data_IF_817497232761
#
_entry.id   IF_817497232761
#
_cell.length_a   1.000
_cell.length_b   1.000
_cell.length_c   1.000
_cell.angle_alpha   90.00
_cell.angle_beta   90.00
_cell.angle_gamma   90.00
#
_symmetry.space_group_name_H-M   'P 1'
#
loop_
_entity.id
_entity.type
_entity.pdbx_description
1 polymer ?
#
# COMPACT_ATOMS: atom_id res chain seq x y z
N UNK A 1 -17.06 -25.97 -4.61
CA UNK A 1 -16.86 -24.74 -5.72
C UNK A 1 -17.97 -24.60 -6.77
N UNK A 2 -18.72 -23.54 -6.86
CA UNK A 2 -19.08 -23.08 -8.30
C UNK A 2 -18.36 -22.66 -9.13
N UNK A 3 -18.39 -23.45 -10.63
CA UNK A 3 -17.92 -23.71 -11.59
C UNK A 3 -18.66 -23.10 -12.50
N UNK A 4 -18.08 -21.53 -13.08
CA UNK A 4 -18.75 -20.98 -14.25
C UNK A 4 -18.00 -21.38 -15.95
N UNK A 5 -19.15 -22.18 -16.47
CA UNK A 5 -18.89 -22.17 -17.99
C UNK A 5 -19.12 -20.80 -19.00
N UNK A 6 -17.68 -20.30 -19.24
CA UNK A 6 -17.82 -19.61 -20.26
C UNK A 6 -18.17 -19.61 -21.88
N UNK A 7 -17.78 -20.83 -21.75
CA UNK A 7 -17.86 -21.44 -23.36
C UNK A 7 -19.50 -20.90 -24.04
N UNK A 8 -20.14 -20.82 -23.22
CA UNK A 8 -21.90 -20.63 -23.61
C UNK A 8 -22.35 -19.47 -23.77
N UNK A 9 -21.03 -18.83 -23.13
CA UNK A 9 -21.63 -17.01 -23.48
C UNK A 9 -21.12 -16.48 -24.38
N UNK A 10 -22.11 -15.68 -25.09
CA UNK A 10 -21.29 -14.64 -26.38
C UNK A 10 -19.59 -14.14 -26.09
N UNK A 11 -19.05 -13.79 -27.01
CA UNK A 11 -17.51 -13.04 -26.68
C UNK A 11 -17.91 -11.67 -25.92
N UNK A 12 -18.55 -10.87 -26.46
CA UNK A 12 -18.37 -10.03 -25.78
C UNK A 12 -19.42 -9.70 -23.91
N UNK A 13 -19.93 -11.09 -23.47
CA UNK A 13 -19.94 -10.58 -22.23
C UNK A 13 -18.91 -12.21 -21.35
N UNK A 14 -18.31 -12.56 -22.42
CA UNK A 14 -16.85 -12.85 -21.34
C UNK A 14 -16.53 -11.99 -21.57
N UNK A 15 -16.12 -11.09 -22.54
CA UNK A 15 -15.20 -9.47 -22.18
C UNK A 15 -15.30 -8.95 -20.95
N UNK A 16 -16.58 -8.76 -20.88
CA UNK A 16 -17.11 -8.26 -19.40
C UNK A 16 -16.92 -8.80 -18.13
N UNK A 17 -16.87 -10.01 -18.35
CA UNK A 17 -16.61 -10.89 -17.04
C UNK A 17 -14.95 -10.76 -16.76
N UNK A 18 -14.16 -10.43 -17.69
CA UNK A 18 -12.86 -10.64 -17.55
C UNK A 18 -12.50 -9.28 -17.18
N UNK A 19 -13.18 -8.21 -17.67
CA UNK A 19 -13.03 -6.86 -17.16
C UNK A 19 -13.05 -6.57 -15.81
N UNK A 20 -14.60 -7.43 -15.07
CA UNK A 20 -15.11 -7.31 -13.91
C UNK A 20 -14.25 -7.99 -13.39
N UNK A 21 -13.77 -9.07 -13.18
CA UNK A 21 -12.30 -9.44 -12.80
C UNK A 21 -11.21 -9.11 -12.30
N UNK A 22 -10.78 -8.20 -13.41
CA UNK A 22 -9.67 -7.41 -13.69
C UNK A 22 -10.07 -6.09 -12.25
N UNK A 23 -11.18 -5.85 -12.61
CA UNK A 23 -11.61 -4.60 -11.37
C UNK A 23 -11.52 -4.93 -9.92
N UNK A 24 -12.21 -6.24 -9.40
CA UNK A 24 -12.37 -6.77 -8.47
C UNK A 24 -11.00 -7.60 -7.96
N UNK A 25 -9.57 -7.77 -8.70
CA UNK A 25 -8.34 -7.61 -8.31
C UNK A 25 -7.91 -6.70 -8.11
N UNK A 26 -8.24 -5.20 -8.98
CA UNK A 26 -7.46 -4.40 -8.51
C UNK A 26 -8.03 -3.55 -7.26
N UNK A 27 -9.50 -3.64 -7.27
CA UNK A 27 -9.99 -3.41 -5.95
C UNK A 27 -10.18 -4.14 -4.60
N UNK A 28 -9.78 -5.64 -4.59
CA UNK A 28 -9.76 -6.41 -3.24
C UNK A 28 -8.62 -7.09 -3.01
N UNK A 29 -7.42 -6.84 -4.36
CA UNK A 29 -6.51 -7.49 -3.77
C UNK A 29 -5.54 -6.50 -2.96
N UNK A 30 -5.57 -6.99 -1.62
CA UNK A 30 -4.71 -6.34 -0.56
C UNK A 30 -3.38 -6.07 -1.00
N UNK A 31 -3.40 -4.90 -1.49
CA UNK A 31 -1.73 -4.30 -1.79
C UNK A 31 -1.17 -4.64 -0.04
N UNK A 32 -0.13 -5.75 -0.77
CA UNK A 32 1.10 -5.91 0.33
C UNK A 32 1.93 -4.90 0.14
N UNK A 33 1.45 -3.53 0.55
CA UNK A 33 2.55 -2.56 1.12
C UNK A 33 3.66 -3.50 1.79
N UNK A 34 4.81 -4.14 1.56
CA UNK A 34 5.71 -4.47 2.32
C UNK A 34 5.93 -3.03 2.36
N UNK A 35 5.72 -2.93 3.26
CA UNK A 35 6.11 -1.64 4.19
C UNK A 35 7.61 -1.89 4.70
N UNK A 36 8.65 -0.95 3.94
CA UNK A 36 9.92 -1.41 3.89
C UNK A 36 10.26 -1.14 5.33
N UNK A 37 11.32 -2.20 5.88
CA UNK A 37 11.59 -3.03 7.29
C UNK A 37 11.88 -1.00 7.99
N UNK A 38 12.78 -0.56 6.91
CA UNK A 38 12.77 0.96 7.57
C UNK A 38 12.00 1.87 8.06
N UNK A 39 10.41 1.82 7.70
CA UNK A 39 9.39 2.78 8.25
C UNK A 39 8.80 2.32 9.97
N UNK A 40 9.10 1.05 10.32
CA UNK A 40 8.98 0.09 11.45
C UNK A 40 9.87 0.76 11.99
N UNK A 41 11.22 0.11 11.82
CA UNK A 41 12.23 0.87 12.89
C UNK A 41 12.46 2.21 13.54
N UNK A 42 12.34 2.42 14.39
CA UNK A 42 12.63 3.56 15.47
C UNK A 42 14.22 4.51 15.06
N UNK A 43 13.91 5.80 14.25
CA UNK A 43 15.08 6.08 13.85
C UNK A 43 15.97 6.57 15.46
N UNK A 44 17.41 6.43 15.07
CA UNK A 44 18.05 6.93 16.34
C UNK A 44 18.05 8.23 16.25
N UNK A 45 17.79 8.62 17.03
CA UNK A 45 17.50 10.63 16.61
C UNK A 45 18.94 10.84 17.76
N UNK A 46 19.54 12.15 17.90
CA UNK A 46 20.65 12.25 18.28
C UNK A 46 20.11 12.56 19.75
N UNK A 47 21.63 12.23 20.86
CA UNK A 47 21.27 12.66 22.29
C UNK A 47 21.25 13.83 22.22
N UNK A 48 20.27 14.51 22.62
CA UNK A 48 19.79 15.52 23.62
C UNK A 48 20.77 16.29 24.28
N UNK A 49 21.39 17.31 23.44
CA UNK A 49 22.41 18.24 24.42
C UNK A 49 21.47 19.29 24.85
N UNK A 50 21.20 19.39 25.88
CA UNK A 50 20.64 20.60 27.01
C UNK A 50 21.30 22.02 25.81
N UNK A 51 20.44 23.01 25.74
CA UNK A 51 21.15 24.33 24.71
C UNK A 51 21.97 25.37 26.07
N UNK A 52 22.89 25.71 26.01
CA UNK A 52 23.28 26.44 26.93
C UNK A 52 22.87 27.71 27.19
N UNK A 53 22.58 28.37 28.36
CA UNK A 53 21.82 29.67 28.05
C UNK A 53 22.79 31.27 27.49
N UNK A 54 23.84 30.55 27.58
CA UNK A 54 24.28 31.50 26.72
C UNK A 54 24.59 31.93 25.06
N UNK A 55 24.14 30.72 24.58
CA UNK A 55 24.35 30.12 23.42
C UNK A 55 22.33 31.13 22.97
N UNK A 56 21.71 31.34 23.73
CA UNK A 56 19.98 31.66 23.58
C UNK A 56 19.85 33.37 23.32
N UNK A 57 20.95 33.92 23.84
CA UNK A 57 21.66 35.40 24.19
C UNK A 57 22.52 36.33 23.63
N UNK A 58 23.49 35.44 22.52
CA UNK A 58 24.37 36.02 21.61
C UNK A 58 23.89 36.09 20.52
N UNK A 59 22.07 37.42 20.51
CA UNK A 59 21.63 37.77 19.01
C UNK A 59 22.32 39.08 18.78
#
# INVERSE_FOLDING_TARGET
MQTINLNELPEEAQKELLDFYEFLLQKYKKKKTKKKIEEIIPRKVKEFTPIKREEIYER
#
